data_IF_612870691860
#
_entry.id   IF_612870691860
#
_cell.length_a   1.000
_cell.length_b   1.000
_cell.length_c   1.000
_cell.angle_alpha   90.00
_cell.angle_beta   90.00
_cell.angle_gamma   90.00
#
_symmetry.space_group_name_H-M   'P 1'
#
loop_
_entity.id
_entity.type
_entity.pdbx_description
1 polymer ?
#
# COMPACT_ATOMS: atom_id res chain seq x y z
N UNK A 1 -11.60 23.94 21.95
CA UNK A 1 -10.41 24.31 21.47
C UNK A 1 -10.20 23.12 20.30
N UNK A 2 -9.79 23.73 19.46
CA UNK A 2 -9.57 22.17 18.59
C UNK A 2 -8.29 21.59 18.54
N UNK A 3 -7.73 20.49 18.45
CA UNK A 3 -6.43 19.82 17.63
C UNK A 3 -5.45 20.95 17.01
N UNK A 4 -4.61 21.06 17.90
CA UNK A 4 -3.04 21.98 16.80
C UNK A 4 -2.89 20.39 15.60
N UNK A 5 -2.80 21.55 14.42
CA UNK A 5 -2.33 20.76 12.76
C UNK A 5 -1.35 19.57 13.40
N UNK A 6 0.20 19.85 13.66
CA UNK A 6 0.58 19.38 13.94
C UNK A 6 0.34 18.22 14.45
N UNK A 7 -0.69 17.66 15.86
CA UNK A 7 -1.04 16.56 16.71
C UNK A 7 -1.80 16.21 16.13
N UNK A 8 -2.85 16.35 15.23
CA UNK A 8 -3.24 15.47 14.19
C UNK A 8 -2.75 14.53 13.31
N UNK A 9 -1.15 14.85 13.02
CA UNK A 9 -0.38 14.02 12.10
C UNK A 9 0.42 13.32 12.89
N UNK A 10 0.56 13.29 14.14
CA UNK A 10 1.80 12.75 14.80
C UNK A 10 0.76 11.23 15.25
N UNK A 11 1.36 10.28 15.34
CA UNK A 11 1.51 8.62 15.14
C UNK A 11 2.56 8.53 16.55
N UNK A 12 2.67 8.95 17.37
CA UNK A 12 3.49 8.63 18.32
C UNK A 12 2.54 7.35 19.23
N UNK A 13 3.24 6.65 19.35
CA UNK A 13 2.04 5.38 20.42
C UNK A 13 1.86 4.23 18.82
N UNK A 14 1.78 4.86 18.00
CA UNK A 14 0.84 3.65 16.65
C UNK A 14 2.06 3.07 16.51
N UNK A 15 1.02 1.00 16.04
CA UNK A 15 1.98 0.60 15.90
C UNK A 15 1.54 -0.10 14.31
N UNK A 16 2.67 0.28 13.24
CA UNK A 16 2.17 -0.50 11.55
C UNK A 16 2.65 -1.06 11.15
N UNK A 17 1.94 -2.27 10.86
CA UNK A 17 2.64 -3.39 9.68
C UNK A 17 2.48 -3.10 8.14
N UNK A 18 3.27 -3.26 7.64
CA UNK A 18 3.76 -2.93 6.28
C UNK A 18 4.43 -4.11 5.37
N UNK A 19 3.09 -4.70 4.50
CA UNK A 19 3.36 -5.52 3.52
C UNK A 19 4.08 -5.21 2.36
N UNK A 20 5.27 -6.03 1.96
CA UNK A 20 6.32 -5.41 0.76
C UNK A 20 6.89 -4.33 0.71
N UNK A 21 7.26 -4.45 2.53
CA UNK A 21 8.07 -3.00 3.06
C UNK A 21 9.28 -3.06 2.81
N UNK A 22 9.72 -4.30 2.37
CA UNK A 22 11.81 -3.99 2.27
C UNK A 22 12.26 -3.26 0.80
N UNK A 23 11.36 -2.43 0.59
CA UNK A 23 11.63 -1.62 -0.90
C UNK A 23 10.73 -0.40 -1.69
N UNK A 24 11.33 0.17 -2.14
CA UNK A 24 10.15 0.83 -3.13
C UNK A 24 9.00 1.57 -2.83
N UNK A 25 8.04 1.61 -2.79
CA UNK A 25 6.63 2.29 -2.36
C UNK A 25 6.31 2.16 -0.65
N UNK A 26 6.32 0.58 -0.70
CA UNK A 26 6.43 0.04 0.79
C UNK A 26 6.81 0.62 1.84
N UNK A 27 8.42 0.67 1.06
CA UNK A 27 9.46 1.45 2.43
C UNK A 27 9.55 2.75 2.58
N UNK A 28 8.94 3.64 1.27
CA UNK A 28 8.49 5.01 1.60
C UNK A 28 7.60 4.94 2.88
N UNK A 29 6.64 4.54 2.16
CA UNK A 29 5.44 4.68 3.37
C UNK A 29 5.77 4.11 4.51
N UNK A 30 6.59 3.42 5.02
CA UNK A 30 6.83 3.03 6.10
C UNK A 30 7.92 3.96 6.73
N UNK A 31 8.94 4.37 6.29
CA UNK A 31 9.74 5.76 6.36
C UNK A 31 8.53 7.05 7.05
N UNK A 32 7.80 7.07 6.48
CA UNK A 32 6.80 8.40 6.47
C UNK A 32 5.86 8.03 7.81
N UNK A 33 5.56 6.77 7.78
CA UNK A 33 4.64 6.67 8.99
C UNK A 33 5.68 6.25 10.35
N UNK A 34 7.25 5.82 9.88
CA UNK A 34 8.06 6.34 11.10
C UNK A 34 8.51 7.31 11.83
N UNK A 35 8.73 8.12 10.55
CA UNK A 35 8.88 9.40 10.94
C UNK A 35 8.04 10.37 11.57
N UNK A 36 6.67 10.02 11.36
CA UNK A 36 5.96 10.58 12.09
C UNK A 36 5.16 10.42 13.21
N UNK A 37 6.24 9.44 13.76
CA UNK A 37 6.09 8.59 15.31
C UNK A 37 6.13 6.88 15.48
N UNK A 38 5.26 6.40 14.14
CA UNK A 38 4.78 5.07 14.13
C UNK A 38 5.85 3.99 14.66
N UNK A 39 5.57 2.58 15.55
CA UNK A 39 6.81 1.79 15.67
C UNK A 39 6.10 0.90 14.35
N UNK A 40 7.63 0.56 13.18
CA UNK A 40 6.83 -0.23 11.97
C UNK A 40 7.37 -1.47 12.17
N UNK A 41 6.59 -2.82 11.75
CA UNK A 41 7.24 -3.70 11.55
C UNK A 41 6.78 -4.25 10.04
N UNK A 42 8.27 -4.03 9.14
CA UNK A 42 8.30 -4.94 7.71
C UNK A 42 8.01 -6.20 7.47
N UNK A 43 6.97 -6.72 6.68
CA UNK A 43 7.11 -7.70 6.26
C UNK A 43 7.65 -8.35 4.66
N UNK A 44 8.05 -8.83 4.46
CA UNK A 44 8.27 -9.45 2.58
C UNK A 44 9.01 -10.74 2.94
N UNK A 45 9.44 -11.79 1.53
CA UNK A 45 9.79 -12.46 1.71
C UNK A 45 11.03 -12.76 1.84
N UNK A 46 12.06 -11.98 0.87
CA UNK A 46 13.38 -11.93 1.45
C UNK A 46 14.20 -11.55 3.04
N UNK A 47 14.89 -12.25 3.84
CA UNK A 47 15.14 -11.23 5.08
C UNK A 47 15.84 -10.34 4.67
N UNK A 48 17.25 -10.54 3.91
CA UNK A 48 18.12 -10.16 3.43
C UNK A 48 17.56 -8.50 3.28
N UNK A 49 16.47 -8.45 1.93
CA UNK A 49 16.27 -6.95 1.91
C UNK A 49 15.38 -6.53 3.27
N UNK A 50 15.10 -7.55 4.08
CA UNK A 50 14.62 -6.83 5.05
C UNK A 50 15.61 -6.04 6.37
N UNK A 51 16.31 -6.80 6.58
CA UNK A 51 17.51 -6.55 7.02
C UNK A 51 17.94 -5.06 6.49
N UNK A 52 18.44 -4.99 5.35
CA UNK A 52 19.06 -3.62 4.61
C UNK A 52 17.57 -2.51 5.08
N UNK A 53 16.62 -2.74 4.87
CA UNK A 53 15.42 -1.69 4.50
C UNK A 53 15.12 -1.39 6.35
N UNK A 54 15.87 -2.54 7.31
CA UNK A 54 15.46 -2.40 9.00
C UNK A 54 16.19 -0.91 9.18
N UNK A 55 17.19 -1.79 8.93
CA UNK A 55 18.92 -1.04 8.97
C UNK A 55 18.40 0.88 8.75
N UNK A 56 18.03 0.65 7.22
CA UNK A 56 18.07 1.93 6.70
C UNK A 56 16.88 3.03 7.63
N UNK A 57 15.90 2.34 8.02
CA UNK A 57 14.94 2.91 8.87
C UNK A 57 15.73 3.17 10.47
N UNK A 58 16.02 2.44 10.88
CA UNK A 58 17.07 2.48 12.41
C UNK A 58 18.06 3.76 12.48
N UNK A 59 18.46 3.70 10.99
CA UNK A 59 20.09 4.90 11.03
C UNK A 59 18.84 6.07 11.16
N UNK A 60 17.71 6.13 10.69
CA UNK A 60 16.73 7.90 10.66
C UNK A 60 16.30 7.74 11.87
N UNK A 61 16.49 6.99 13.17
CA UNK A 61 15.62 6.89 14.37
C UNK A 61 14.47 6.12 14.66
N UNK A 62 13.93 5.41 13.09
CA UNK A 62 12.86 5.05 13.72
C UNK A 62 12.75 3.45 14.24
N UNK A 63 12.28 3.50 15.37
CA UNK A 63 11.83 1.50 15.54
C UNK A 63 10.89 0.40 14.41
N UNK A 64 11.91 0.04 13.99
CA UNK A 64 11.52 -0.42 12.86
C UNK A 64 12.36 -2.26 13.20
N UNK A 65 11.46 -3.03 12.47
CA UNK A 65 11.75 -4.37 12.90
C UNK A 65 11.43 -5.39 11.73
N UNK A 66 11.24 -6.25 11.80
CA UNK A 66 10.78 -7.04 10.05
C UNK A 66 10.36 -8.87 10.49
N UNK A 67 9.52 -9.17 10.34
CA UNK A 67 9.14 -10.61 9.58
C UNK A 67 9.29 -11.24 8.45
N UNK A 68 10.07 -12.18 7.73
CA UNK A 68 10.30 -12.78 6.75
C UNK A 68 8.80 -13.47 6.60
N UNK A 69 8.39 -13.49 5.27
CA UNK A 69 6.78 -14.18 5.10
C UNK A 69 6.71 -13.93 3.60
N UNK A 70 6.16 -14.86 3.31
CA UNK A 70 4.97 -14.86 1.81
C UNK A 70 4.19 -14.73 2.12
N UNK A 71 3.30 -13.50 1.44
CA UNK A 71 1.77 -12.71 1.45
C UNK A 71 0.76 -13.78 0.35
N UNK A 72 1.30 -14.79 -0.24
CA UNK A 72 0.47 -15.89 -1.06
C UNK A 72 0.32 -16.84 -0.20
N UNK A 73 1.05 -17.37 0.72
CA UNK A 73 0.49 -17.85 2.11
C UNK A 73 -0.46 -18.07 2.98
N UNK A 74 -1.45 -18.69 3.20
CA UNK A 74 -2.45 -18.06 4.40
C UNK A 74 -1.55 -18.34 5.64
N UNK A 75 -0.96 -19.16 6.02
CA UNK A 75 -0.46 -19.73 6.99
C UNK A 75 1.30 -18.25 7.51
N UNK A 76 1.47 -18.19 6.73
CA UNK A 76 2.57 -16.86 6.79
C UNK A 76 2.00 -15.87 7.03
N UNK A 77 0.96 -15.35 6.79
CA UNK A 77 0.01 -14.23 6.85
C UNK A 77 -0.49 -14.27 8.32
N UNK A 78 -0.99 -15.26 8.94
CA UNK A 78 -1.75 -15.63 10.04
C UNK A 78 0.16 -15.50 11.51
N UNK A 79 0.60 -16.06 10.39
CA UNK A 79 2.14 -16.27 11.39
C UNK A 79 2.77 -14.70 11.86
N UNK A 80 2.74 -13.68 10.60
CA UNK A 80 2.94 -12.94 10.96
C UNK A 80 2.14 -11.92 11.66
N UNK A 81 0.73 -11.83 11.64
CA UNK A 81 -0.12 -11.13 12.39
C UNK A 81 0.06 -11.67 14.31
N UNK A 82 0.35 -12.47 14.26
CA UNK A 82 0.95 -13.02 15.74
C UNK A 82 2.08 -12.60 16.34
N UNK A 83 3.12 -12.79 15.71
CA UNK A 83 4.74 -12.43 16.00
C UNK A 83 4.48 -11.17 16.17
N UNK A 84 3.81 -10.13 14.96
CA UNK A 84 3.81 -8.86 15.08
C UNK A 84 2.75 -8.66 16.65
N UNK A 85 1.81 -8.77 16.86
CA UNK A 85 0.86 -8.62 18.25
C UNK A 85 1.29 -9.30 18.98
N UNK A 86 2.51 -9.94 19.27
CA UNK A 86 3.63 -10.40 20.40
C UNK A 86 4.58 -9.68 20.10
N UNK A 87 5.18 -9.37 19.65
CA UNK A 87 6.57 -8.15 19.78
C UNK A 87 5.89 -6.74 20.22
N UNK A 88 4.74 -6.46 19.43
CA UNK A 88 4.33 -5.27 19.63
C UNK A 88 2.99 -4.57 20.18
N UNK A 89 2.01 -5.64 20.18
CA UNK A 89 1.03 -5.38 21.41
C UNK A 89 -0.12 -5.59 20.47
N UNK A 90 0.34 -4.20 19.39
CA UNK A 90 -1.30 -4.34 18.55
C UNK A 90 -0.53 -3.84 17.59
N UNK A 91 -1.56 -3.38 16.69
CA UNK A 91 -0.60 -2.69 15.40
C UNK A 91 -2.82 -2.87 14.96
N UNK A 92 -2.18 -1.01 14.99
CA UNK A 92 -3.11 0.04 15.61
C UNK A 92 -3.58 0.36 13.41
N UNK A 93 -1.99 0.47 12.41
CA UNK A 93 -1.94 0.69 11.11
C UNK A 93 -1.59 -0.38 10.22
N UNK A 94 -2.33 -0.89 9.31
CA UNK A 94 -2.05 -2.02 8.20
C UNK A 94 -1.81 -1.13 6.83
N UNK A 95 -0.96 -1.35 6.34
CA UNK A 95 -0.61 -0.90 5.12
C UNK A 95 -0.50 -2.11 3.89
N UNK A 96 -1.56 -2.76 3.68
CA UNK A 96 -1.17 -3.32 2.33
C UNK A 96 -0.70 -3.56 0.98
N UNK A 97 0.66 -3.25 1.27
CA UNK A 97 1.42 -2.53 -0.02
C UNK A 97 2.15 -4.22 -1.32
N UNK A 98 2.06 -5.21 -0.53
CA UNK A 98 2.43 -6.76 -1.03
C UNK A 98 1.84 -6.40 -2.60
N UNK A 99 2.58 -6.79 -3.88
CA UNK A 99 1.67 -6.96 -4.87
C UNK A 99 2.69 -7.24 -6.03
N UNK A 100 2.08 -7.84 -7.42
CA UNK A 100 2.93 -8.38 -8.65
C UNK A 100 1.81 -7.77 -9.53
N UNK A 101 2.74 -7.88 -10.73
CA UNK A 101 2.19 -7.57 -12.19
C UNK A 101 2.93 -8.60 -12.81
N UNK A 102 2.46 -8.46 -14.14
CA UNK A 102 2.59 -9.75 -15.46
C UNK A 102 1.55 -8.94 -16.29
N UNK A 103 2.46 -8.97 -17.51
CA UNK A 103 1.98 -8.29 -18.53
C UNK A 103 1.79 -9.36 -19.60
N UNK A 104 1.21 -9.34 -20.94
CA UNK A 104 0.78 -10.55 -21.88
C UNK A 104 -0.72 -10.36 -22.56
N UNK A 105 -0.44 -10.28 -23.87
CA UNK A 105 -2.17 -10.17 -24.54
C UNK A 105 -2.71 -11.02 -23.85
N UNK A 106 -4.30 -10.75 -23.82
CA UNK A 106 -5.37 -11.65 -22.80
C UNK A 106 -5.19 -13.18 -23.71
N UNK A 107 -5.40 -12.93 -25.06
CA UNK A 107 -5.45 -15.00 -25.37
C UNK A 107 -4.51 -15.61 -25.15
N UNK A 108 -2.79 -15.08 -24.56
CA UNK A 108 -2.25 -15.52 -24.66
C UNK A 108 -1.47 -15.98 -22.93
N UNK A 109 -3.30 -15.12 -22.10
CA UNK A 109 -2.20 -14.87 -20.71
C UNK A 109 -2.17 -16.02 -20.05
N UNK A 110 -1.11 -16.41 -19.23
CA UNK A 110 -0.95 -17.93 -18.43
C UNK A 110 -1.64 -17.81 -17.28
N UNK A 111 -2.44 -18.53 -17.09
CA UNK A 111 -3.53 -18.80 -15.92
C UNK A 111 -2.57 -18.69 -14.28
N UNK A 112 -1.16 -19.64 -14.83
CA UNK A 112 -0.56 -19.55 -13.46
C UNK A 112 0.00 -17.97 -13.08
N UNK A 113 0.16 -17.08 -14.13
CA UNK A 113 0.51 -15.65 -14.02
C UNK A 113 -0.53 -14.47 -13.28
N UNK A 114 -1.95 -15.17 -13.85
CA UNK A 114 -3.25 -14.60 -13.54
C UNK A 114 -3.33 -15.00 -11.97
N UNK A 115 -3.35 -16.15 -11.50
CA UNK A 115 -3.37 -16.77 -10.14
C UNK A 115 -2.33 -15.93 -9.26
N UNK A 116 -0.84 -15.91 -10.00
CA UNK A 116 -0.10 -15.23 -8.79
C UNK A 116 -0.15 -14.07 -8.72
N UNK A 117 -1.28 -13.38 -9.70
CA UNK A 117 -1.38 -11.77 -9.23
C UNK A 117 -2.45 -11.43 -8.17
N UNK A 118 -3.48 -12.15 -8.65
CA UNK A 118 -4.56 -12.44 -7.52
C UNK A 118 -4.34 -13.30 -6.62
N UNK A 119 -3.60 -14.00 -6.26
CA UNK A 119 -3.38 -14.48 -5.17
C UNK A 119 -2.89 -13.38 -4.07
N UNK A 120 -1.46 -12.66 -5.11
CA UNK A 120 -0.79 -11.42 -4.25
C UNK A 120 -1.70 -10.52 -3.89
N UNK A 121 -2.34 -9.62 -5.05
CA UNK A 121 -2.19 -8.30 -5.04
C UNK A 121 -3.99 -8.26 -3.99
N UNK A 122 -5.11 -9.55 -4.10
CA UNK A 122 -6.36 -9.57 -3.96
C UNK A 122 -6.31 -10.62 -2.51
N UNK A 123 -6.16 -11.96 -2.58
CA UNK A 123 -6.29 -12.75 -1.30
C UNK A 123 -5.25 -11.92 -0.47
N UNK A 124 -4.65 -11.85 -0.55
CA UNK A 124 -3.14 -11.36 0.45
C UNK A 124 -3.92 -10.06 1.29
N UNK A 125 -4.18 -9.09 0.21
CA UNK A 125 -5.00 -8.06 1.33
C UNK A 125 -6.03 -8.45 1.47
N UNK A 126 -7.08 -9.27 1.22
CA UNK A 126 -8.14 -9.84 2.04
C UNK A 126 -7.82 -10.51 3.79
N UNK A 127 -7.04 -11.36 3.31
CA UNK A 127 -6.31 -12.12 4.40
C UNK A 127 -5.68 -11.43 5.70
N UNK A 128 -4.57 -10.20 5.53
CA UNK A 128 -3.86 -9.51 6.04
C UNK A 128 -5.44 -8.49 7.26
N UNK A 129 -6.20 -7.87 6.25
CA UNK A 129 -7.44 -7.43 7.12
C UNK A 129 -8.11 -8.00 7.43
N UNK A 130 -8.40 -9.27 7.31
CA UNK A 130 -9.10 -10.41 8.40
C UNK A 130 -8.40 -10.17 9.40
N UNK A 131 -6.92 -10.79 9.36
CA UNK A 131 -6.14 -11.30 10.52
C UNK A 131 -5.99 -10.06 11.67
N UNK A 132 -5.51 -8.99 11.06
CA UNK A 132 -5.14 -7.82 11.87
C UNK A 132 -6.56 -7.25 12.36
N UNK A 133 -7.88 -7.02 11.98
CA UNK A 133 -8.97 -6.93 12.48
C UNK A 133 -9.52 -7.58 13.14
N UNK A 134 -9.50 -9.40 13.72
CA UNK A 134 -9.65 -9.99 14.50
C UNK A 134 -8.72 -9.78 15.59
N UNK A 135 -7.56 -9.62 15.00
CA UNK A 135 -6.43 -10.06 15.98
C UNK A 135 -6.55 -8.73 16.81
N UNK A 136 -6.62 -7.63 16.43
CA UNK A 136 -6.00 -6.21 16.89
C UNK A 136 -7.56 -5.13 16.91
N UNK A 137 -7.86 -4.56 15.68
CA UNK A 137 -8.91 -3.57 15.21
C UNK A 137 -10.00 -3.24 15.80
N UNK A 138 -10.74 -4.53 15.51
CA UNK A 138 -12.24 -4.67 16.02
C UNK A 138 -12.02 -4.79 17.62
N UNK A 139 -11.36 -5.53 18.00
CA UNK A 139 -11.40 -5.56 19.98
C UNK A 139 -11.17 -4.04 20.57
N UNK A 140 -9.98 -3.14 19.63
CA UNK A 140 -10.14 -2.33 20.22
C UNK A 140 -10.79 -0.97 19.67
N UNK A 141 -11.22 -1.44 18.78
CA UNK A 141 -12.51 -0.42 18.03
C UNK A 141 -11.69 1.10 17.38
N UNK A 142 -10.32 0.82 16.95
CA UNK A 142 -9.57 1.29 16.25
C UNK A 142 -8.88 0.60 15.21
N UNK A 143 -8.67 1.18 14.41
CA UNK A 143 -7.79 1.02 12.87
C UNK A 143 -7.89 1.84 11.61
N UNK A 144 -6.62 1.99 11.67
CA UNK A 144 -6.33 2.52 10.13
C UNK A 144 -5.81 1.64 8.57
N UNK A 145 -6.76 1.24 7.57
CA UNK A 145 -5.91 0.60 6.62
C UNK A 145 -5.71 1.60 5.36
N UNK A 146 -4.89 1.07 4.90
CA UNK A 146 -3.72 1.99 3.44
C UNK A 146 -4.15 0.80 2.34
N UNK A 147 -4.38 0.62 2.02
CA UNK A 147 -4.50 -0.13 0.85
C UNK A 147 -3.37 0.26 -0.70
N UNK A 148 -2.75 -0.32 -0.80
CA UNK A 148 -2.16 0.49 -2.28
C UNK A 148 -2.59 -0.49 -3.04
N UNK A 149 -3.84 0.88 -4.23
CA UNK A 149 -3.98 0.02 -5.35
C UNK A 149 -2.94 0.49 -6.92
N UNK A 150 -3.66 1.26 -7.87
CA UNK A 150 -2.97 2.05 -8.83
C UNK A 150 -3.91 2.83 -9.48
N UNK A 151 -3.53 3.55 -10.53
CA UNK A 151 -4.21 4.36 -11.55
C UNK A 151 -4.92 3.35 -12.44
N UNK A 152 -4.35 2.34 -13.02
CA UNK A 152 -4.67 0.76 -13.56
C UNK A 152 -5.74 0.32 -12.73
N UNK A 153 -6.20 0.67 -11.56
CA UNK A 153 -7.75 0.02 -11.63
C UNK A 153 -8.31 0.94 -11.16
N UNK A 154 -8.36 2.51 -11.96
CA UNK A 154 -9.42 3.32 -11.71
C UNK A 154 -10.46 3.42 -13.32
N UNK A 155 -9.07 3.05 -14.49
CA UNK A 155 -9.81 3.04 -15.71
C UNK A 155 -8.63 1.85 -16.63
N UNK A 156 -8.87 1.89 -17.84
CA UNK A 156 -8.65 0.78 -18.86
C UNK A 156 -6.96 1.52 -19.50
N UNK A 157 -6.31 0.61 -20.07
CA UNK A 157 -5.33 1.57 -20.70
C UNK A 157 -5.18 0.87 -22.18
N UNK A 158 -5.09 1.73 -22.79
CA UNK A 158 -4.82 1.03 -24.47
C UNK A 158 -3.50 0.98 -24.40
N UNK A 159 -2.57 1.31 -23.79
CA UNK A 159 -1.34 0.20 -24.44
C UNK A 159 -0.51 -0.16 -23.70
N UNK A 160 -1.12 -1.34 -22.40
CA UNK A 160 -0.31 -2.22 -21.31
C UNK A 160 -1.70 -3.17 -21.17
N UNK A 161 -0.92 -4.49 -21.15
CA UNK A 161 -1.01 -5.07 -21.77
C UNK A 161 -1.01 -5.97 -20.08
N UNK A 162 -1.57 -5.33 -19.51
CA UNK A 162 -1.79 -6.13 -17.53
C UNK A 162 -3.19 -6.32 -17.32
N UNK A 163 -3.86 -7.02 -17.79
CA UNK A 163 -5.57 -7.41 -17.34
C UNK A 163 -5.10 -8.33 -16.24
N UNK A 164 -4.66 -8.55 -15.94
CA UNK A 164 -4.83 -9.30 -14.35
C UNK A 164 -4.27 -8.52 -13.51
N UNK A 165 -3.49 -7.30 -13.64
CA UNK A 165 -2.88 -6.03 -12.49
C UNK A 165 -3.93 -5.24 -12.75
N UNK A 166 -4.61 -4.52 -13.40
CA UNK A 166 -5.49 -3.69 -13.48
C UNK A 166 -7.03 -4.20 -12.65
N UNK A 167 -7.22 -5.26 -13.19
CA UNK A 167 -8.20 -6.28 -12.90
C UNK A 167 -8.36 -6.56 -11.03
N UNK A 168 -7.18 -6.77 -10.76
CA UNK A 168 -7.01 -7.34 -9.05
C UNK A 168 -6.85 -5.82 -8.50
N UNK A 169 -6.17 -4.49 -9.18
CA UNK A 169 -6.11 -3.00 -8.79
C UNK A 169 -7.83 -2.86 -8.62
N UNK A 170 -8.65 -2.86 -9.60
CA UNK A 170 -9.85 -2.28 -9.10
C UNK A 170 -10.75 -3.09 -8.09
N UNK A 171 -10.36 -4.86 -7.85
CA UNK A 171 -10.77 -5.42 -6.54
C UNK A 171 -10.21 -5.10 -5.63
N UNK A 172 -8.87 -4.29 -5.21
CA UNK A 172 -8.70 -3.56 -4.10
C UNK A 172 -9.44 -1.98 -3.89
N UNK A 173 -9.60 -1.53 -5.25
CA UNK A 173 -10.50 -0.02 -5.16
C UNK A 173 -12.11 -0.85 -4.31
N UNK A 174 -12.80 -1.48 -4.84
CA UNK A 174 -13.87 -1.57 -4.95
C UNK A 174 -13.92 -2.46 -3.10
N UNK A 175 -12.97 -3.19 -2.66
CA UNK A 175 -12.62 -3.87 -1.49
C UNK A 175 -12.47 -3.06 -0.32
N UNK A 176 -11.94 -1.84 -0.77
CA UNK A 176 -11.88 -0.54 0.03
C UNK A 176 -13.46 0.41 0.50
N UNK A 177 -13.49 0.40 -0.60
CA UNK A 177 -14.93 1.15 0.06
C UNK A 177 -16.34 0.39 0.48
N UNK A 178 -16.05 -1.28 0.22
CA UNK A 178 -17.34 -2.13 0.71
C UNK A 178 -16.53 -2.97 2.32
N UNK A 179 -15.05 -2.40 2.91
CA UNK A 179 -14.86 -2.85 4.13
C UNK A 179 -15.09 -1.59 4.68
N UNK A 180 -14.85 0.02 4.28
CA UNK A 180 -14.64 0.75 4.66
C UNK A 180 -16.42 1.34 5.44
N UNK A 181 -17.33 0.53 4.83
CA UNK A 181 -18.99 0.79 5.25
C UNK A 181 -18.94 -0.38 6.04
N UNK A 182 -18.45 -1.81 5.97
CA UNK A 182 -18.29 -2.89 6.86
C UNK A 182 -18.07 -2.33 8.70
N UNK A 183 -16.68 -2.01 8.69
CA UNK A 183 -15.90 -1.43 9.50
C UNK A 183 -16.27 -0.20 10.10
N UNK A 184 -16.16 0.71 9.49
CA UNK A 184 -16.58 2.28 9.95
C UNK A 184 -17.44 2.70 11.25
N UNK A 185 -18.13 1.71 11.45
CA UNK A 185 -19.22 1.41 12.87
C UNK A 185 -18.03 1.26 14.43
N UNK A 186 -17.03 0.66 13.41
CA UNK A 186 -15.98 0.10 15.12
C UNK A 186 -15.19 1.11 14.80
N UNK A 187 -14.86 2.53 14.41
CA UNK A 187 -13.89 3.05 14.55
C UNK A 187 -12.79 2.88 13.45
N UNK A 188 -12.91 1.62 12.65
CA UNK A 188 -12.09 1.64 11.77
C UNK A 188 -12.10 2.59 10.24
N UNK A 189 -11.02 3.07 9.43
CA UNK A 189 -10.79 3.49 8.64
C UNK A 189 -10.16 3.02 7.62
N UNK A 190 -10.69 2.86 6.32
CA UNK A 190 -10.25 2.06 5.35
C UNK A 190 -10.08 2.84 4.17
N UNK A 191 -8.53 3.56 3.42
CA UNK A 191 -8.82 3.98 2.09
C UNK A 191 -7.54 3.42 1.30
N UNK A 192 -7.43 4.07 0.07
CA UNK A 192 -6.51 3.25 -0.62
C UNK A 192 -5.74 4.68 -1.38
N UNK A 193 -4.73 4.48 -1.36
CA UNK A 193 -3.61 5.37 -2.84
C UNK A 193 -3.78 4.75 -3.44
N UNK A 194 -3.58 5.29 -5.12
CA UNK A 194 -3.74 4.86 -6.31
C UNK A 194 -2.63 5.38 -6.93
N UNK A 195 -1.29 5.31 -6.90
CA UNK A 195 0.01 5.78 -7.61
C UNK A 195 -0.15 5.38 -8.99
N UNK A 196 0.59 6.26 -9.63
CA UNK A 196 0.83 6.59 -11.03
C UNK A 196 1.65 6.00 -11.11
N UNK A 197 2.99 6.05 -12.16
CA UNK A 197 4.80 6.38 -12.38
C UNK A 197 4.91 6.54 -11.49
N UNK A 198 6.02 5.51 -10.87
CA UNK A 198 7.07 5.72 -9.95
C UNK A 198 7.94 4.85 -10.35
N UNK A 199 9.32 5.13 -10.44
CA UNK A 199 10.57 4.71 -10.60
C UNK A 199 10.80 3.33 -9.57
N UNK A 200 10.21 2.15 -9.64
CA UNK A 200 10.63 1.14 -8.95
C UNK A 200 11.14 -0.47 -9.94
N UNK A 201 11.31 -1.33 -9.01
CA UNK A 201 12.02 -2.47 -9.47
C UNK A 201 10.85 -3.46 -10.46
N UNK A 202 9.45 -2.89 -10.10
CA UNK A 202 8.12 -3.36 -10.88
C UNK A 202 7.42 -2.50 -11.79
N UNK A 203 8.40 -1.21 -11.73
CA UNK A 203 8.43 -0.07 -13.22
C UNK A 203 8.91 -0.40 -14.31
N UNK A 204 10.21 -0.99 -13.50
CA UNK A 204 11.65 -1.00 -14.51
C UNK A 204 11.39 -1.47 -15.80
N UNK A 205 10.11 -2.65 -16.31
CA UNK A 205 10.04 -3.24 -17.24
C UNK A 205 9.33 -2.02 -18.60
N UNK A 206 8.43 -1.25 -17.70
CA UNK A 206 7.65 -0.61 -17.72
C UNK A 206 7.92 0.89 -18.75
N UNK A 207 9.38 1.40 -17.53
CA UNK A 207 10.15 2.42 -18.08
C UNK A 207 11.02 2.29 -19.18
N UNK A 208 11.55 0.94 -19.48
CA UNK A 208 12.56 0.53 -19.96
C UNK A 208 11.65 0.28 -21.54
N UNK A 209 10.36 -0.16 -21.96
CA UNK A 209 9.33 -0.07 -22.65
C UNK A 209 9.13 1.09 -23.50
N UNK A 210 8.56 2.19 -22.61
CA UNK A 210 7.92 3.12 -22.92
C UNK A 210 9.03 4.32 -22.91
N UNK A 211 9.97 4.47 -22.22
CA UNK A 211 10.47 5.56 -22.12
C UNK A 211 9.94 6.37 -21.11
N UNK A 212 10.87 6.70 -19.95
CA UNK A 212 10.72 7.60 -18.49
C UNK A 212 10.17 8.98 -19.11
N UNK A 213 10.33 9.82 -19.96
CA UNK A 213 10.33 10.67 -21.01
C UNK A 213 8.60 10.90 -21.05
N UNK A 214 8.81 9.62 -21.89
CA UNK A 214 6.97 9.57 -22.21
C UNK A 214 6.20 9.38 -21.23
N UNK A 215 6.04 8.46 -20.12
CA UNK A 215 5.81 8.57 -18.81
C UNK A 215 5.21 10.06 -18.45
N UNK A 216 6.66 10.38 -18.07
CA UNK A 216 6.43 11.79 -17.35
C UNK A 216 6.05 12.81 -18.15
N UNK A 217 6.10 12.78 -19.36
CA UNK A 217 5.07 13.61 -20.23
C UNK A 217 3.31 13.39 -20.29
N UNK A 218 3.12 12.04 -20.18
CA UNK A 218 1.33 11.97 -20.03
C UNK A 218 1.16 12.47 -18.87
N UNK A 219 1.99 12.75 -17.37
CA UNK A 219 1.65 13.42 -17.02
C UNK A 219 0.95 14.97 -16.70
N UNK A 220 -0.07 15.41 -16.32
CA UNK A 220 -0.05 17.23 -16.04
C UNK A 220 0.99 17.77 -15.48
N UNK A 221 1.47 16.94 -14.26
CA UNK A 221 3.04 17.99 -13.84
C UNK A 221 4.50 17.62 -14.14
N UNK A 222 4.17 16.91 -15.59
CA UNK A 222 5.59 16.47 -16.43
C UNK A 222 6.13 15.66 -15.89
N UNK A 223 6.35 15.08 -14.80
CA UNK A 223 7.27 14.24 -13.89
C UNK A 223 6.64 12.61 -13.73
N UNK A 224 7.89 11.89 -13.06
CA UNK A 224 7.38 10.50 -12.83
C UNK A 224 7.34 10.99 -11.31
N UNK A 225 6.45 10.05 -10.39
CA UNK A 225 6.09 10.09 -8.80
C UNK A 225 7.86 10.08 -8.47
N UNK A 226 8.40 10.56 -7.34
CA UNK A 226 9.43 10.15 -6.29
C UNK A 226 9.17 9.40 -5.08
N UNK A 227 10.64 9.45 -4.54
CA UNK A 227 10.41 9.02 -3.13
C UNK A 227 9.17 9.51 -1.82
N UNK A 228 8.99 10.92 -2.34
CA UNK A 228 8.34 11.53 -1.14
C UNK A 228 6.96 11.89 -1.63
N UNK A 229 6.95 11.51 -2.63
CA UNK A 229 5.41 11.52 -3.18
C UNK A 229 4.16 11.06 -2.46
N UNK A 230 3.91 9.87 -1.91
CA UNK A 230 3.49 9.27 -1.12
C UNK A 230 3.23 9.54 0.26
N UNK A 231 4.26 9.65 0.79
CA UNK A 231 4.68 10.18 2.64
C UNK A 231 3.37 10.86 2.72
N UNK A 232 2.86 12.21 2.26
CA UNK A 232 2.50 12.86 3.18
C UNK A 232 0.63 12.54 3.02
N UNK A 233 0.56 11.54 1.92
CA UNK A 233 -1.22 11.06 1.86
C UNK A 233 -1.03 9.89 2.70
N UNK A 234 -0.06 9.24 2.79
CA UNK A 234 0.08 7.97 3.95
C UNK A 234 -0.33 8.34 5.12
N UNK A 235 0.53 9.42 6.11
CA UNK A 235 0.32 9.58 6.90
C UNK A 235 -0.80 10.70 7.33
N UNK A 236 -1.51 11.35 6.21
CA UNK A 236 -2.92 11.49 6.33
C UNK A 236 -3.80 10.44 6.59
N UNK A 237 -4.00 9.39 6.03
CA UNK A 237 -4.62 8.29 5.90
C UNK A 237 -4.71 7.74 7.35
N UNK A 238 -3.18 7.12 7.47
CA UNK A 238 -2.58 6.50 8.96
C UNK A 238 -3.37 7.68 10.25
N UNK A 239 -3.27 8.69 10.60
CA UNK A 239 -3.61 9.68 11.10
C UNK A 239 -4.88 10.02 12.02
N UNK A 240 -4.91 10.99 12.97
CA UNK A 240 -6.03 11.34 13.22
C UNK A 240 -5.95 12.83 12.41
N UNK A 241 -5.52 13.00 11.40
CA UNK A 241 -5.71 14.01 10.36
C UNK A 241 -6.94 13.55 9.51
N UNK A 242 -6.75 12.36 9.05
CA UNK A 242 -7.72 11.34 8.52
C UNK A 242 -8.70 10.74 9.19
N UNK A 243 -9.10 11.09 9.90
CA UNK A 243 -9.91 10.27 11.24
C UNK A 243 -11.97 10.29 10.87
N UNK A 244 -11.56 11.50 9.67
CA UNK A 244 -13.38 11.20 8.96
C UNK A 244 -13.26 11.33 7.57
N UNK A 245 -12.11 10.18 6.91
CA UNK A 245 -11.66 10.11 5.35
C UNK A 245 -11.67 8.32 5.74
N UNK A 246 -13.16 7.70 5.23
CA UNK A 246 -13.15 6.55 5.00
C UNK A 246 -13.72 6.18 3.56
N UNK A 247 -12.89 4.97 3.37
CA UNK A 247 -14.29 4.70 1.53
C UNK A 247 -13.27 4.99 0.32
N UNK A 248 -12.04 6.11 0.58
CA UNK A 248 -11.06 6.98 -0.27
C UNK A 248 -10.68 6.00 -0.94
N UNK A 249 -10.46 6.77 -2.41
CA UNK A 249 -9.27 6.37 -3.43
C UNK A 249 -8.89 7.17 -4.11
N UNK A 250 -7.38 7.81 -3.66
CA UNK A 250 -6.39 8.91 -3.56
C UNK A 250 -5.38 8.56 -4.19
N UNK A 251 -5.82 9.02 -6.00
CA UNK A 251 -4.65 9.12 -6.58
C UNK A 251 -3.36 9.83 -6.47
N UNK A 252 -2.25 9.67 -6.34
CA UNK A 252 -1.04 10.47 -6.55
C UNK A 252 -0.44 10.22 -7.94
N UNK A 253 -0.89 10.77 -8.85
CA UNK A 253 -0.03 10.07 -10.25
C UNK A 253 0.21 11.75 -11.02
N UNK A 254 0.14 12.30 -10.42
CA UNK A 254 0.23 13.90 -10.85
C UNK A 254 -0.52 14.58 -12.21
N UNK A 255 -1.87 13.89 -12.21
CA UNK A 255 -3.01 14.39 -12.59
C UNK A 255 -3.07 13.03 -13.82
N UNK A 256 -2.76 12.44 -13.96
CA UNK A 256 -2.92 11.53 -15.27
C UNK A 256 -4.16 10.87 -14.58
N UNK A 257 -5.06 10.47 -14.39
CA UNK A 257 -5.68 10.21 -14.06
C UNK A 257 -7.19 10.99 -13.98
N UNK A 258 -6.89 12.15 -13.95
CA UNK A 258 -7.64 13.17 -13.53
C UNK A 258 -8.21 13.92 -14.91
N UNK A 259 -7.37 13.79 -16.06
CA UNK A 259 -7.36 14.27 -17.48
C UNK A 259 -7.64 13.32 -18.62
N UNK A 260 -8.48 13.54 -19.70
CA UNK A 260 -8.44 12.85 -20.99
C UNK A 260 -7.30 13.53 -22.39
N UNK A 261 -6.54 12.58 -22.33
CA UNK A 261 -5.77 12.96 -23.79
C UNK A 261 -6.73 13.44 -24.49
N UNK A 262 -6.84 15.08 -25.11
CA UNK A 262 -7.92 15.31 -26.22
C UNK A 262 -7.49 14.65 -27.01
N UNK A 263 -8.25 14.61 -28.18
CA UNK A 263 -7.93 14.13 -29.73
C UNK A 263 -7.08 15.41 -30.04
#
# INVERSE_FOLDING_TARGET
>A
MGTPVQKLFDLSGQFALVTGGSRGLGLQIAEALGEAGAKIMLTSRKAGDLEEATALLQDKGIDARWIAADASQPADIERVVAETMERMGRIDILVNNAGATWGAPMEDYPLEAWDKVMNLNVRSLFLFAKAVGKASMLPNRHGRIINIASIAGLAGSLDMQFIAYGTSKGAVVNFTRTLAGEWGPHGITVNALAPGFFPSKMTKGVLAQFGADKLASAAPLRRLGDDDDLKGAAVLFASEAGKHITGQILAVDGGVSAVHNGA
#
